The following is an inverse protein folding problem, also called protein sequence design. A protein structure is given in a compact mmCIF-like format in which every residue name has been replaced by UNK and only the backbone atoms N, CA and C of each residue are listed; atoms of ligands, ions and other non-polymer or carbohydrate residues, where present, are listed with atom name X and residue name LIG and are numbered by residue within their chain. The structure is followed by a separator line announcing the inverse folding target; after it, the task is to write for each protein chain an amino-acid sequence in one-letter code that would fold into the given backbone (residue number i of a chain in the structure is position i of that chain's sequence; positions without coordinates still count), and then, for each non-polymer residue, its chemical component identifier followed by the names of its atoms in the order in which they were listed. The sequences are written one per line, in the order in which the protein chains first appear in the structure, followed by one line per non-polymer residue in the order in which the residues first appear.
data_IF_158302865830
#
_entry.id   IF_158302865830
#
_cell.length_a   1.000
_cell.length_b   1.000
_cell.length_c   1.000
_cell.angle_alpha   90.00
_cell.angle_beta   90.00
_cell.angle_gamma   90.00
#
_symmetry.space_group_name_H-M   'P 1'
#
loop_
_entity.id
_entity.type
_entity.pdbx_description
1 polymer ?
#
# COMPACT_ATOMS: atom_id res chain seq x y z
N UNK A 1 0.64 6.86 8.03
CA UNK A 1 0.52 5.41 7.18
C UNK A 1 2.12 5.04 7.05
N UNK A 2 3.55 5.84 7.08
CA UNK A 2 4.84 5.32 6.67
C UNK A 2 5.18 4.90 8.24
N UNK A 3 4.58 4.77 9.38
CA UNK A 3 5.10 3.72 10.84
C UNK A 3 4.25 2.86 10.41
N UNK A 4 3.74 2.59 9.68
CA UNK A 4 2.97 1.10 9.74
C UNK A 4 3.72 0.42 8.40
N UNK A 5 4.69 0.70 7.49
CA UNK A 5 5.65 0.36 6.67
C UNK A 5 7.08 0.38 7.25
N UNK A 6 7.54 -1.08 6.31
CA UNK A 6 8.90 -0.90 6.43
C UNK A 6 9.86 -0.62 5.05
N UNK A 7 10.60 -0.28 5.26
CA UNK A 7 11.63 0.08 3.80
C UNK A 7 12.33 -0.96 3.25
N UNK A 8 11.77 -1.09 1.75
CA UNK A 8 12.66 -2.42 1.27
C UNK A 8 14.28 -1.71 0.50
N UNK A 9 14.23 -0.68 -0.14
CA UNK A 9 14.76 -0.48 -0.99
C UNK A 9 14.52 1.47 -1.38
N UNK A 10 15.73 1.62 -2.01
CA UNK A 10 15.60 3.05 -2.63
C UNK A 10 16.10 2.89 -4.52
N UNK A 11 15.43 3.24 -5.05
CA UNK A 11 15.44 2.91 -6.37
C UNK A 11 15.48 3.94 -7.16
N UNK A 12 16.65 4.42 -8.38
CA UNK A 12 16.11 5.12 -9.15
C UNK A 12 15.16 4.86 -10.89
N UNK A 13 14.56 5.52 -10.79
CA UNK A 13 13.82 5.57 -11.87
C UNK A 13 14.21 6.14 -13.19
N UNK A 14 14.34 6.16 -14.42
CA UNK A 14 14.03 6.39 -15.59
C UNK A 14 14.13 7.80 -15.31
N UNK A 15 14.65 8.65 -15.73
CA UNK A 15 14.64 10.40 -15.84
C UNK A 15 13.97 11.24 -14.57
N UNK A 16 13.83 10.31 -13.54
CA UNK A 16 14.01 10.95 -12.30
C UNK A 16 15.16 12.19 -12.28
N UNK A 17 14.81 13.00 -10.95
CA UNK A 17 15.78 13.56 -10.64
C UNK A 17 16.35 13.12 -9.10
N UNK A 18 14.97 12.17 -8.63
CA UNK A 18 15.18 11.94 -7.23
C UNK A 18 14.58 10.40 -6.94
N UNK A 19 15.57 9.42 -6.07
CA UNK A 19 15.29 7.85 -6.29
C UNK A 19 13.87 8.09 -5.33
N UNK A 20 13.56 6.74 -5.58
CA UNK A 20 12.04 6.72 -5.32
C UNK A 20 12.21 5.79 -4.02
N UNK A 21 11.47 5.48 -3.34
CA UNK A 21 11.69 5.12 -1.75
C UNK A 21 10.19 3.71 -1.97
N UNK A 22 10.75 2.44 -1.70
CA UNK A 22 10.04 1.19 -1.57
C UNK A 22 9.56 0.76 -0.16
N UNK A 23 8.26 0.76 -0.11
CA UNK A 23 8.15 0.64 1.38
C UNK A 23 6.79 -0.68 0.72
N UNK A 24 7.01 -1.49 1.98
CA UNK A 24 6.05 -2.43 2.61
C UNK A 24 5.30 -3.05 3.51
N UNK A 25 4.12 -2.77 3.80
CA UNK A 25 3.11 -3.99 4.66
C UNK A 25 2.99 -5.02 5.14
N UNK A 26 3.81 -5.36 6.24
CA UNK A 26 3.53 -6.79 6.85
C UNK A 26 2.25 -7.37 6.71
N UNK A 27 1.46 -8.19 6.28
CA UNK A 27 0.34 -8.60 5.95
C UNK A 27 0.24 -10.17 6.29
N UNK A 28 -0.26 -10.35 7.20
CA UNK A 28 -0.39 -11.59 7.41
C UNK A 28 -1.31 -12.60 7.19
N UNK A 29 -1.32 -13.96 6.52
CA UNK A 29 -2.30 -14.80 5.72
C UNK A 29 -3.83 -14.58 5.99
N UNK A 30 -3.70 -14.41 7.59
CA UNK A 30 -5.54 -14.20 7.66
C UNK A 30 -5.68 -12.82 6.81
N UNK A 31 -5.33 -11.97 6.48
CA UNK A 31 -5.90 -10.73 5.81
C UNK A 31 -6.17 -11.36 4.52
N UNK A 32 -5.44 -12.36 4.04
CA UNK A 32 -5.66 -12.58 2.90
C UNK A 32 -6.96 -13.37 2.53
N UNK A 33 -7.38 -14.37 3.71
CA UNK A 33 -8.70 -14.62 3.94
C UNK A 33 -9.84 -14.30 3.71
N UNK A 34 -10.79 -14.41 2.60
CA UNK A 34 -11.66 -13.80 2.36
C UNK A 34 -12.43 -14.66 3.55
N UNK A 35 -13.17 -13.98 4.31
CA UNK A 35 -13.98 -14.94 5.34
C UNK A 35 -14.97 -15.27 4.81
N UNK A 36 -15.03 -16.82 4.85
CA UNK A 36 -16.11 -17.70 3.97
C UNK A 36 -17.36 -17.65 4.84
N UNK A 37 -17.60 -17.40 6.23
CA UNK A 37 -18.38 -17.40 6.96
C UNK A 37 -18.54 -16.13 8.17
N UNK A 38 -18.99 -15.26 7.61
CA UNK A 38 -19.76 -13.55 8.66
C UNK A 38 -19.86 -14.18 9.98
N UNK A 39 -19.22 -14.39 10.96
CA UNK A 39 -19.99 -13.54 12.31
C UNK A 39 -20.49 -12.67 12.37
N UNK A 40 -21.70 -12.59 12.84
CA UNK A 40 -22.36 -11.41 12.75
C UNK A 40 -21.52 -10.30 13.92
N UNK A 41 -20.92 -9.62 12.64
CA UNK A 41 -20.19 -8.27 14.38
C UNK A 41 -21.44 -7.09 14.21
N UNK A 42 -21.13 -6.43 15.39
CA UNK A 42 -21.74 -5.37 15.97
C UNK A 42 -21.99 -4.31 14.56
N UNK A 43 -23.12 -3.67 14.85
CA UNK A 43 -23.92 -2.57 13.79
C UNK A 43 -22.60 -1.57 13.40
N UNK A 44 -22.00 -0.96 14.70
CA UNK A 44 -20.95 -0.03 15.03
C UNK A 44 -19.58 -0.17 14.09
N UNK A 45 -19.58 -1.61 13.75
CA UNK A 45 -18.31 -1.76 12.93
C UNK A 45 -18.47 -1.96 11.61
N UNK A 46 -20.31 -1.86 11.02
CA UNK A 46 -20.20 -2.41 9.84
C UNK A 46 -19.03 -1.73 8.42
N UNK A 47 -18.30 -2.73 8.06
CA UNK A 47 -17.53 -2.93 7.19
C UNK A 47 -18.46 -2.89 5.75
N UNK A 48 -17.78 -1.68 4.93
CA UNK A 48 -18.37 -1.25 3.43
C UNK A 48 -18.73 -3.15 3.14
N UNK A 49 -19.94 -3.22 3.01
CA UNK A 49 -20.68 -3.75 1.62
C UNK A 49 -20.71 -2.64 0.88
N UNK A 50 -19.55 -3.13 -0.10
CA UNK A 50 -20.19 -2.47 -1.56
C UNK A 50 -21.72 -2.83 -1.72
N UNK A 51 -22.20 -1.91 -1.49
CA UNK A 51 -23.61 -1.82 -1.98
C UNK A 51 -23.82 -0.72 -3.18
N UNK A 52 -23.46 -1.75 -4.31
CA UNK A 52 -23.37 -0.90 -5.53
C UNK A 52 -25.43 -0.91 -5.26
N UNK A 53 -25.98 -0.20 -4.77
CA UNK A 53 -26.93 0.80 -5.35
C UNK A 53 -26.86 0.91 -6.57
N UNK A 54 -27.08 0.51 -7.90
CA UNK A 54 -27.14 0.55 -9.17
C UNK A 54 -28.05 2.21 -9.35
N UNK A 55 -27.90 2.84 -9.45
CA UNK A 55 -28.70 4.19 -10.02
C UNK A 55 -29.59 3.65 -11.20
N UNK A 56 -30.78 3.74 -11.33
CA UNK A 56 -31.60 3.31 -12.47
C UNK A 56 -30.99 4.22 -13.72
N UNK A 57 -30.43 5.18 -13.62
CA UNK A 57 -29.80 6.17 -14.73
C UNK A 57 -28.47 5.11 -14.99
N UNK A 58 -27.99 4.49 -14.52
CA UNK A 58 -26.59 3.56 -14.82
C UNK A 58 -27.07 2.29 -15.54
N UNK A 59 -27.95 1.74 -15.72
CA UNK A 59 -28.89 0.75 -16.28
C UNK A 59 -29.64 0.72 -17.30
N UNK A 60 -30.09 2.26 -17.12
CA UNK A 60 -30.52 2.96 -18.74
C UNK A 60 -29.19 3.35 -19.38
N UNK A 61 -28.19 3.69 -19.14
CA UNK A 61 -27.11 4.48 -20.09
C UNK A 61 -26.67 2.60 -20.15
N UNK A 62 -26.43 1.86 -20.10
CA UNK A 62 -26.02 0.64 -20.07
C UNK A 62 -26.80 0.31 -21.40
N UNK A 63 -28.05 0.09 -21.04
CA UNK A 63 -28.95 -0.45 -22.31
C UNK A 63 -28.71 -0.23 -23.63
N UNK A 64 -28.79 1.51 -23.58
CA UNK A 64 -28.43 2.24 -24.81
C UNK A 64 -27.47 1.84 -25.22
N UNK A 65 -26.37 1.60 -24.89
CA UNK A 65 -25.01 1.31 -25.14
C UNK A 65 -24.88 0.02 -26.27
N UNK A 66 -25.58 -0.88 -25.08
CA UNK A 66 -25.73 -2.58 -25.51
C UNK A 66 -27.23 -2.61 -26.84
N UNK A 67 -28.03 -1.77 -26.59
CA UNK A 67 -28.99 -1.90 -28.00
C UNK A 67 -29.24 -1.09 -28.95
N UNK A 68 -28.50 0.35 -28.53
CA UNK A 68 -28.43 1.26 -30.19
C UNK A 68 -29.61 2.13 -29.98
N UNK A 69 -30.23 1.89 -29.43
CA UNK A 69 -32.02 2.41 -29.15
C UNK A 69 -31.25 4.50 -28.73
N UNK A 70 -31.46 5.23 -29.29
CA UNK A 70 -31.54 6.53 -28.72
C UNK A 70 -32.90 6.78 -28.39
N UNK A 71 -33.13 7.25 -26.91
CA UNK A 71 -34.12 7.38 -26.45
C UNK A 71 -34.15 9.26 -26.67
N UNK A 72 -35.06 9.78 -27.23
CA UNK A 72 -35.20 11.23 -26.91
C UNK A 72 -35.53 11.88 -25.43
N UNK A 73 -34.67 12.86 -24.73
CA UNK A 73 -34.86 13.56 -24.15
C UNK A 73 -36.37 15.20 -24.45
N UNK A 74 -37.10 14.75 -23.79
CA UNK A 74 -38.20 16.04 -24.15
C UNK A 74 -37.54 17.01 -23.12
N UNK A 75 -37.66 18.40 -23.88
CA UNK A 75 -37.50 19.82 -23.42
C UNK A 75 -38.58 19.87 -22.08
N UNK A 76 -37.54 20.59 -21.19
CA UNK A 76 -38.15 21.80 -20.08
C UNK A 76 -37.01 22.67 -19.87
N UNK A 77 -37.44 23.67 -20.16
CA UNK A 77 -36.52 25.11 -19.78
C UNK A 77 -35.76 25.66 -18.26
N UNK A 78 -35.34 26.89 -18.23
CA UNK A 78 -33.94 26.77 -17.17
C UNK A 78 -34.67 27.87 -16.34
N UNK A 79 -34.28 27.55 -14.60
CA UNK A 79 -34.26 28.97 -14.13
C UNK A 79 -33.61 28.57 -13.08
N UNK A 80 -32.14 29.10 -12.67
CA UNK A 80 -31.31 29.08 -11.28
C UNK A 80 -31.80 28.61 -10.27
N UNK A 81 -30.57 27.37 -9.72
CA UNK A 81 -30.05 27.91 -8.56
C UNK A 81 -28.36 27.26 -8.93
N UNK A 82 -27.54 28.31 -8.76
CA UNK A 82 -25.90 28.06 -8.66
C UNK A 82 -25.57 27.14 -7.81
N UNK A 83 -25.53 25.98 -7.43
CA UNK A 83 -24.17 25.31 -6.59
C UNK A 83 -23.17 24.70 -7.39
N UNK A 84 -21.82 25.16 -7.09
CA UNK A 84 -21.07 24.77 -8.24
C UNK A 84 -20.36 23.47 -7.74
N UNK A 85 -20.14 22.88 -9.26
CA UNK A 85 -19.77 21.88 -9.45
C UNK A 85 -18.71 21.24 -8.61
N UNK A 86 -19.20 20.69 -7.31
CA UNK A 86 -18.14 19.46 -6.55
C UNK A 86 -18.24 18.17 -7.42
N UNK A 87 -17.54 18.04 -8.54
CA UNK A 87 -17.33 16.39 -9.08
C UNK A 87 -16.55 16.16 -8.10
N UNK A 88 -16.24 15.31 -6.53
CA UNK A 88 -15.78 14.94 -5.90
C UNK A 88 -16.65 13.58 -6.68
N UNK A 89 -15.31 12.96 -7.66
CA UNK A 89 -15.81 11.60 -8.62
C UNK A 89 -15.43 10.59 -7.09
N UNK A 90 -16.27 9.60 -7.75
CA UNK A 90 -17.20 9.17 -6.43
C UNK A 90 -16.04 7.95 -6.30
N UNK A 91 -15.10 8.32 -5.46
CA UNK A 91 -13.66 7.27 -5.09
C UNK A 91 -14.15 6.77 -3.54
N UNK A 92 -14.52 5.95 -3.08
CA UNK A 92 -14.16 5.10 -2.35
C UNK A 92 -12.97 5.54 -1.50
N UNK A 93 -12.52 5.81 -0.79
CA UNK A 93 -11.22 6.40 0.13
C UNK A 93 -10.74 5.34 0.74
N UNK A 94 -10.28 4.00 0.70
CA UNK A 94 -9.93 3.20 1.62
C UNK A 94 -8.94 4.07 2.34
N UNK A 95 -8.98 3.91 3.77
CA UNK A 95 -8.28 4.27 4.37
C UNK A 95 -7.18 3.22 4.79
N UNK A 96 -6.59 2.53 4.38
CA UNK A 96 -5.65 1.72 4.23
C UNK A 96 -4.69 1.41 5.77
N UNK A 97 -4.59 2.63 6.62
CA UNK A 97 -4.01 2.44 7.59
C UNK A 97 -4.98 1.67 8.65
N UNK A 98 -6.11 2.20 8.50
CA UNK A 98 -7.41 1.69 9.55
C UNK A 98 -7.50 0.23 9.14
N UNK A 99 -7.65 -0.19 7.60
CA UNK A 99 -8.03 -1.59 6.92
C UNK A 99 -6.55 -2.32 7.37
N UNK A 100 -5.22 -1.72 7.28
CA UNK A 100 -4.35 -2.85 7.09
C UNK A 100 -3.49 -3.02 8.56
N UNK A 101 -4.30 -2.53 9.63
CA UNK A 101 -3.69 -2.28 11.16
C UNK A 101 -3.73 -4.08 11.62
N UNK A 102 -5.39 -4.51 11.65
CA UNK A 102 -5.57 -5.98 11.86
C UNK A 102 -4.77 -6.98 11.38
N UNK A 103 -4.18 -6.41 10.33
CA UNK A 103 -3.41 -7.88 9.47
C UNK A 103 -2.33 -7.47 9.73
N UNK A 104 -1.20 -6.74 10.23
CA UNK A 104 0.12 -6.94 10.50
C UNK A 104 -0.07 -7.51 11.81
N UNK A 105 -0.64 -9.03 11.65
CA UNK A 105 -0.65 -9.92 12.87
C UNK A 105 0.93 -10.44 13.02
N UNK A 106 1.71 -10.28 14.32
CA UNK A 106 3.23 -11.32 14.26
C UNK A 106 3.95 -10.78 14.15
N UNK A 107 3.89 -9.02 14.44
CA UNK A 107 5.42 -8.76 13.80
C UNK A 107 5.51 -7.28 14.81
N UNK A 108 6.35 -6.91 15.58
CA UNK A 108 6.64 -6.15 16.75
C UNK A 108 6.75 -4.96 15.87
N UNK A 109 6.25 -3.48 16.57
CA UNK A 109 6.78 -2.53 16.23
C UNK A 109 8.32 -1.90 16.58
N UNK A 110 8.51 -2.55 17.64
CA UNK A 110 10.61 -3.16 17.90
C UNK A 110 11.10 -3.13 16.75
N UNK A 111 10.18 -4.84 15.92
CA UNK A 111 11.29 -5.37 15.11
C UNK A 111 11.20 -4.77 13.91
N UNK A 112 10.01 -3.41 13.49
CA UNK A 112 9.97 -2.95 12.29
C UNK A 112 11.11 -1.49 12.26
N UNK A 113 10.61 -1.11 13.58
CA UNK A 113 12.06 -0.18 13.80
C UNK A 113 13.70 -0.49 13.37
N UNK A 114 13.64 -1.69 14.01
CA UNK A 114 15.19 -2.37 13.80
C UNK A 114 15.40 -2.68 12.35
N UNK A 115 14.47 -2.85 11.80
CA UNK A 115 14.46 -3.61 10.14
C UNK A 115 14.73 -1.90 9.75
N UNK A 116 14.21 -0.69 9.37
CA UNK A 116 13.94 0.32 9.40
C UNK A 116 15.51 0.81 9.75
N UNK A 117 15.76 1.05 11.05
CA UNK A 117 17.11 1.46 10.80
C UNK A 117 18.10 0.63 10.16
N UNK A 118 18.41 -0.66 10.42
CA UNK A 118 18.89 -1.56 9.33
C UNK A 118 19.34 -0.78 7.87
N UNK A 119 18.33 -1.14 6.92
CA UNK A 119 17.92 -0.53 5.75
C UNK A 119 18.42 0.59 5.75
N UNK A 120 18.36 1.91 6.57
CA UNK A 120 18.73 3.02 6.43
C UNK A 120 20.03 3.31 6.38
N UNK A 121 20.90 2.43 7.70
CA UNK A 121 22.13 2.61 7.46
C UNK A 121 22.77 1.51 5.83
N UNK A 122 22.08 0.79 5.82
CA UNK A 122 22.51 0.09 4.68
C UNK A 122 22.90 1.10 3.07
N UNK A 123 21.44 2.12 3.05
CA UNK A 123 21.50 3.37 2.23
C UNK A 123 22.62 4.02 2.64
N UNK A 124 23.01 4.40 3.61
CA UNK A 124 24.15 5.39 4.17
C UNK A 124 25.27 5.09 3.85
N UNK A 125 25.78 3.67 3.14
CA UNK A 125 26.62 3.14 3.05
C UNK A 125 27.76 2.54 4.24
N UNK A 126 26.55 2.56 5.06
CA UNK A 126 27.40 2.16 6.58
C UNK A 126 27.30 0.58 6.40
N UNK A 127 27.72 -0.21 5.69
CA UNK A 127 27.41 -1.67 5.61
C UNK A 127 27.87 -2.63 6.35
N UNK A 128 28.78 -2.65 7.25
CA UNK A 128 29.28 -3.24 8.36
C UNK A 128 27.75 -3.29 9.58
N UNK A 129 27.63 -2.06 9.44
CA UNK A 129 26.73 -1.59 10.79
C UNK A 129 25.30 -2.08 10.45
N UNK A 130 25.01 -1.85 9.40
CA UNK A 130 23.85 -2.76 8.45
C UNK A 130 23.69 -4.23 8.60
N UNK A 131 24.61 -4.83 8.65
CA UNK A 131 24.90 -6.30 8.28
C UNK A 131 24.31 -6.47 10.07
N UNK A 132 25.43 -5.91 11.10
CA UNK A 132 24.96 -6.26 12.41
C UNK A 132 23.52 -6.12 12.81
N UNK A 133 22.84 -4.76 12.28
CA UNK A 133 21.56 -4.67 12.53
C UNK A 133 20.75 -5.86 12.03
N UNK A 134 21.03 -6.22 10.88
CA UNK A 134 20.24 -6.68 10.10
C UNK A 134 20.48 -8.66 10.67
N UNK A 135 21.56 -9.14 11.11
CA UNK A 135 21.68 -10.36 11.81
C UNK A 135 20.81 -10.00 13.33
N UNK A 136 20.90 -9.11 13.81
CA UNK A 136 20.10 -8.88 14.45
C UNK A 136 18.10 -8.84 14.42
N UNK A 137 18.15 -9.04 13.28
CA UNK A 137 16.52 -8.36 12.44
C UNK A 137 16.17 -10.25 12.18
N UNK A 138 17.47 -10.88 12.01
CA UNK A 138 17.45 -12.30 11.65
C UNK A 138 16.91 -13.19 12.52
N UNK A 139 17.52 -12.92 13.92
CA UNK A 139 17.26 -13.63 14.97
C UNK A 139 15.95 -13.53 15.43
N UNK A 140 15.05 -12.32 15.77
CA UNK A 140 14.25 -11.26 15.72
C UNK A 140 12.74 -12.37 15.17
N UNK A 141 12.99 -12.21 13.56
CA UNK A 141 11.86 -12.55 12.97
C UNK A 141 12.75 -13.62 11.76
N UNK A 142 13.11 -15.15 12.28
CA UNK A 142 13.54 -15.86 11.44
C UNK A 142 13.04 -16.56 10.13
N UNK A 143 13.58 -16.31 9.34
CA UNK A 143 13.22 -16.38 7.88
C UNK A 143 12.40 -15.27 7.09
N UNK A 144 12.78 -14.29 7.56
CA UNK A 144 12.18 -12.83 6.83
C UNK A 144 12.90 -12.88 5.33
N UNK A 145 12.34 -13.01 4.10
CA UNK A 145 12.79 -12.74 2.71
C UNK A 145 13.96 -11.66 2.89
N UNK A 146 13.00 -10.42 3.03
CA UNK A 146 13.92 -8.99 2.94
C UNK A 146 15.35 -8.70 3.56
N UNK A 147 14.89 -9.66 5.10
CA UNK A 147 16.39 -9.33 5.62
C UNK A 147 17.54 -10.63 5.40
N UNK A 148 16.92 -11.61 4.72
CA UNK A 148 17.70 -12.65 4.08
C UNK A 148 18.61 -12.31 2.64
N UNK A 149 17.87 -11.90 1.76
CA UNK A 149 18.00 -10.96 1.35
C UNK A 149 19.28 -10.15 0.88
N UNK A 150 19.11 -8.84 1.91
CA UNK A 150 20.10 -7.98 2.08
C UNK A 150 21.17 -8.54 2.97
N UNK A 151 21.30 -9.20 3.79
CA UNK A 151 22.42 -10.67 4.43
C UNK A 151 23.44 -10.65 2.91
N UNK A 152 22.55 -11.77 2.24
CA UNK A 152 23.19 -12.52 1.48
C UNK A 152 24.18 -11.38 0.17
N UNK A 153 23.30 -10.07 0.10
CA UNK A 153 23.78 -9.12 -0.85
C UNK A 153 25.33 -8.67 -0.28
N UNK A 154 25.27 -8.33 0.94
CA UNK A 154 26.26 -7.81 2.05
C UNK A 154 27.52 -8.78 1.62
N UNK A 155 26.91 -10.38 2.04
CA UNK A 155 28.29 -11.26 2.23
C UNK A 155 28.81 -11.45 0.88
N UNK A 156 28.38 -11.09 0.04
CA UNK A 156 28.36 -11.32 -1.30
C UNK A 156 29.40 -10.23 -1.94
N UNK A 157 29.38 -9.09 -1.38
CA UNK A 157 29.99 -7.54 -1.78
C UNK A 157 30.77 -7.10 -1.14
N UNK A 158 30.95 -7.89 0.16
CA UNK A 158 31.62 -7.55 1.70
C UNK A 158 30.99 -6.34 2.43
N UNK A 159 32.35 -5.80 3.25
CA UNK A 159 31.68 -4.99 4.53
C UNK A 159 31.45 -3.62 4.33
N UNK A 160 32.17 -3.26 3.12
CA UNK A 160 31.93 -1.81 2.98
C UNK A 160 31.08 -1.32 1.42
N UNK A 161 30.37 -0.47 1.37
CA UNK A 161 29.86 0.15 0.24
C UNK A 161 31.03 0.29 -0.96
N UNK A 162 30.88 0.59 -1.92
CA UNK A 162 31.82 1.18 -2.86
C UNK A 162 31.66 2.72 -2.77
N UNK A 163 32.84 3.02 -3.41
CA UNK A 163 33.07 4.83 -3.30
C UNK A 163 32.27 5.97 -3.89
N UNK A 164 31.60 5.26 -4.87
CA UNK A 164 30.70 5.93 -5.39
C UNK A 164 29.13 5.28 -5.05
N UNK A 165 28.74 4.94 -4.21
CA UNK A 165 27.49 4.62 -3.22
C UNK A 165 26.54 5.66 -3.53
N UNK A 166 25.14 5.84 -4.35
CA UNK A 166 25.00 6.94 -4.28
C UNK A 166 23.73 7.11 -2.93
N UNK A 167 23.36 5.76 -2.64
CA UNK A 167 22.24 5.15 -1.35
C UNK A 167 21.11 4.69 -2.30
N UNK A 168 21.16 4.57 -3.18
CA UNK A 168 19.98 3.60 -3.86
C UNK A 168 20.72 2.75 -4.95
N UNK A 169 19.57 1.65 -6.05
CA UNK A 169 20.44 1.09 -6.99
C UNK A 169 19.65 1.67 -8.03
#
# INVERSE_FOLDING_TARGET
MQSMCRILDAVEQRNSKAPLRVYTFDIGREALEIQKNQPSMPSSLNRGSISLKESPSSIIKRLSVITGLQIAETSGDPDATSIADDKTDDYIVIDFAIHVTPYRVGIENRWVDMFNKAVKTYLSGNWSEAKTLLDGCSAFVPNDRPTEFLLEYLETHGPAAPPDWPGYR
#
